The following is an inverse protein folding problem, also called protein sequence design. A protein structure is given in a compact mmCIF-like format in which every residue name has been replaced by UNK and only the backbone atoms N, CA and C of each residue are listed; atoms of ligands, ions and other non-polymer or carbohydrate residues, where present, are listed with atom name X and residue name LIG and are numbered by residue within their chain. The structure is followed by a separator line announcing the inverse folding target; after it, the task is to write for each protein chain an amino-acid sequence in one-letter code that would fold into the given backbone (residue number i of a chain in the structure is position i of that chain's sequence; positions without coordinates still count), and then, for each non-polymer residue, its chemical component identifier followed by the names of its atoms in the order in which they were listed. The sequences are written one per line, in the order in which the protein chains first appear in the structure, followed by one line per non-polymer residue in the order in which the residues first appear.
data_IF_295997252399
#
_entry.id   IF_295997252399
#
_cell.length_a   1.000
_cell.length_b   1.000
_cell.length_c   1.000
_cell.angle_alpha   90.00
_cell.angle_beta   90.00
_cell.angle_gamma   90.00
#
_symmetry.space_group_name_H-M   'P 1'
#
loop_
_entity.id
_entity.type
_entity.pdbx_description
1 polymer ?
#
# COMPACT_ATOMS: atom_id res chain seq x y z
N UNK A 1 -0.28 10.36 -2.46
CA UNK A 1 -0.81 10.30 -3.33
C UNK A 1 -1.38 11.53 -3.31
N UNK A 2 -1.70 12.23 -4.56
CA UNK A 2 -2.47 13.41 -4.71
C UNK A 2 -4.32 12.96 -4.62
N UNK A 3 -4.85 13.09 -4.08
CA UNK A 3 -6.38 12.83 -4.68
C UNK A 3 -7.34 13.82 -5.11
N UNK A 4 -8.58 13.56 -5.92
CA UNK A 4 -8.89 14.16 -6.46
C UNK A 4 -10.63 14.06 -5.46
N UNK A 5 -11.29 15.34 -6.22
CA UNK A 5 -12.80 15.31 -6.12
C UNK A 5 -13.45 15.81 -7.39
N UNK A 6 -14.76 14.98 -7.16
CA UNK A 6 -15.66 15.72 -8.11
C UNK A 6 -16.81 16.10 -7.24
N UNK A 7 -17.36 17.38 -8.27
CA UNK A 7 -18.47 17.95 -7.94
C UNK A 7 -19.17 18.16 -9.21
N UNK A 8 -20.34 18.67 -8.78
CA UNK A 8 -21.47 19.80 -9.87
C UNK A 8 -21.35 21.04 -9.55
N UNK A 9 -21.71 21.86 -10.50
CA UNK A 9 -22.23 23.32 -10.58
C UNK A 9 -23.60 23.02 -10.93
N UNK A 10 -24.58 23.63 -9.97
CA UNK A 10 -26.03 23.56 -10.47
C UNK A 10 -26.24 24.68 -11.51
N UNK A 11 -25.50 25.99 -11.60
CA UNK A 11 -25.09 27.16 -12.68
C UNK A 11 -24.37 27.41 -13.10
N UNK A 12 -24.31 27.59 -14.37
CA UNK A 12 -23.05 28.18 -15.16
C UNK A 12 -22.65 27.31 -16.10
N UNK A 13 -20.99 27.20 -16.38
CA UNK A 13 -21.13 26.16 -17.98
C UNK A 13 -21.28 27.31 -18.86
N UNK A 14 -20.54 26.39 -20.27
CA UNK A 14 -20.89 27.02 -21.45
C UNK A 14 -22.55 27.94 -21.92
N UNK A 15 -23.60 27.14 -21.31
CA UNK A 15 -24.56 27.76 -21.96
C UNK A 15 -25.74 28.24 -20.23
N UNK A 16 -25.26 28.33 -18.93
CA UNK A 16 -25.55 28.43 -17.87
C UNK A 16 -26.46 27.51 -17.27
N UNK A 17 -26.46 26.40 -17.98
CA UNK A 17 -27.33 24.68 -17.03
C UNK A 17 -26.36 24.11 -15.89
N UNK A 18 -25.28 24.69 -15.50
CA UNK A 18 -24.20 23.97 -14.81
C UNK A 18 -22.99 22.65 -15.88
N UNK A 19 -22.21 22.00 -14.67
CA UNK A 19 -21.31 21.79 -14.84
C UNK A 19 -20.87 20.56 -14.02
N UNK A 20 -20.40 19.63 -14.31
CA UNK A 20 -19.24 18.44 -13.64
C UNK A 20 -17.80 19.14 -13.61
N UNK A 21 -17.14 18.79 -12.32
CA UNK A 21 -16.28 19.06 -12.19
C UNK A 21 -15.25 17.98 -11.59
N UNK A 22 -14.02 18.42 -11.65
CA UNK A 22 -13.06 17.52 -11.19
C UNK A 22 -11.41 18.63 -9.96
N UNK A 23 -11.79 18.37 -8.88
CA UNK A 23 -10.72 19.44 -8.43
C UNK A 23 -9.46 18.15 -7.73
N UNK A 24 -8.34 18.80 -8.20
CA UNK A 24 -7.02 18.34 -7.78
C UNK A 24 -6.79 18.97 -6.25
N UNK A 25 -6.39 17.42 -5.84
CA UNK A 25 -6.56 17.96 -4.12
C UNK A 25 -4.47 18.14 -4.00
N UNK A 26 -3.86 19.28 -3.08
CA UNK A 26 -2.78 19.68 -3.19
C UNK A 26 -2.27 20.74 -4.01
N UNK A 27 -2.35 20.36 -5.48
CA UNK A 27 -2.54 21.91 -6.57
C UNK A 27 -3.92 22.80 -6.60
N UNK A 28 -4.74 22.20 -6.28
CA UNK A 28 -5.99 22.87 -6.15
C UNK A 28 -6.78 23.62 -7.30
N UNK A 29 -6.15 22.83 -8.42
CA UNK A 29 -6.58 22.77 -9.91
C UNK A 29 -7.98 22.20 -9.88
N UNK A 30 -8.96 23.16 -10.75
CA UNK A 30 -10.38 22.88 -10.92
C UNK A 30 -10.37 22.57 -13.01
N UNK A 31 -10.57 21.50 -13.17
CA UNK A 31 -11.15 20.99 -14.01
C UNK A 31 -12.14 20.94 -14.38
N UNK A 32 -13.08 21.41 -15.61
CA UNK A 32 -14.39 21.20 -16.17
C UNK A 32 -14.07 19.82 -16.80
N UNK A 33 -15.02 18.96 -16.37
CA UNK A 33 -15.08 17.47 -17.21
C UNK A 33 -16.41 17.65 -18.08
N UNK A 34 -17.23 18.09 -17.57
CA UNK A 34 -18.26 18.30 -18.70
C UNK A 34 -19.27 19.61 -18.53
N UNK A 35 -19.71 20.65 -19.94
CA UNK A 35 -20.39 21.33 -19.69
C UNK A 35 -22.17 21.02 -19.76
N UNK A 36 -22.85 20.96 -18.66
CA UNK A 36 -24.43 20.92 -19.68
C UNK A 36 -25.00 21.93 -20.77
N UNK A 37 -26.07 21.63 -21.44
CA UNK A 37 -26.51 21.85 -22.63
C UNK A 37 -27.84 22.31 -22.52
N UNK A 38 -28.31 21.68 -21.62
CA UNK A 38 -29.76 21.36 -21.19
C UNK A 38 -30.35 19.49 -22.54
N UNK A 39 -29.32 19.28 -23.36
CA UNK A 39 -29.61 17.90 -24.03
C UNK A 39 -28.97 16.98 -23.55
N UNK A 40 -27.69 17.19 -22.55
CA UNK A 40 -26.45 16.50 -21.82
C UNK A 40 -27.49 16.10 -20.29
N UNK A 41 -28.01 17.11 -20.25
CA UNK A 41 -28.55 17.47 -18.79
C UNK A 41 -28.66 19.25 -18.52
N UNK A 42 -29.25 19.22 -17.19
CA UNK A 42 -29.41 20.68 -16.67
C UNK A 42 -29.18 20.68 -15.12
N UNK A 43 -29.16 21.74 -14.52
CA UNK A 43 -28.86 21.91 -12.96
C UNK A 43 -28.43 20.52 -12.59
N UNK A 44 -27.34 20.39 -12.63
CA UNK A 44 -26.75 18.97 -12.00
C UNK A 44 -26.90 19.36 -10.21
N UNK A 45 -27.51 18.78 -9.01
CA UNK A 45 -27.37 18.94 -8.01
C UNK A 45 -27.05 17.50 -7.44
N UNK A 46 -25.47 17.45 -7.05
CA UNK A 46 -25.11 16.70 -5.95
C UNK A 46 -23.52 17.13 -5.13
N UNK A 47 -23.28 16.00 -4.50
CA UNK A 47 -22.31 16.87 -3.40
C UNK A 47 -20.81 16.76 -3.75
N UNK A 48 -20.02 17.43 -3.20
CA UNK A 48 -18.30 16.98 -3.68
C UNK A 48 -18.00 15.52 -3.02
N UNK A 49 -17.65 14.61 -3.93
CA UNK A 49 -17.57 13.89 -3.40
C UNK A 49 -15.88 12.63 -3.73
N UNK A 50 -15.27 12.29 -3.22
CA UNK A 50 -13.91 11.46 -3.76
C UNK A 50 -14.24 10.33 -4.43
N UNK A 51 -13.80 10.12 -5.67
CA UNK A 51 -13.88 9.16 -6.49
C UNK A 51 -13.67 7.80 -6.02
N UNK A 52 -14.37 7.21 -5.45
CA UNK A 52 -13.33 5.58 -5.04
C UNK A 52 -12.43 5.33 -5.82
N UNK A 53 -10.98 5.51 -4.73
CA UNK A 53 -10.05 5.13 -5.23
C UNK A 53 -9.67 3.37 -4.99
N UNK A 54 -10.11 2.97 -6.28
CA UNK A 54 -9.79 1.30 -6.15
C UNK A 54 -8.63 1.63 -5.10
N UNK A 55 -8.77 0.80 -4.10
CA UNK A 55 -7.27 1.08 -3.00
C UNK A 55 -6.29 -0.48 -4.24
N UNK A 56 -5.14 0.21 -4.56
CA UNK A 56 -4.32 0.10 -5.64
C UNK A 56 -3.48 -0.65 -4.57
N UNK A 57 -4.12 -1.84 -4.43
CA UNK A 57 -3.35 -3.18 -3.15
C UNK A 57 -4.30 -3.55 -2.77
N UNK A 58 -4.14 -5.32 -2.72
CA UNK A 58 -4.66 -6.03 -2.05
C UNK A 58 -4.05 -6.30 -0.81
N UNK A 59 -4.63 -5.93 0.68
CA UNK A 59 -4.36 -5.85 1.92
C UNK A 59 -4.14 -7.19 2.60
N UNK A 60 -3.19 -7.85 2.82
CA UNK A 60 -2.84 -9.18 3.17
C UNK A 60 -2.57 -8.83 5.01
N UNK A 61 -3.27 -9.13 5.33
CA UNK A 61 -2.88 -9.79 7.29
C UNK A 61 -2.77 -10.94 7.34
N UNK A 62 -1.57 -10.99 6.94
CA UNK A 62 -0.56 -12.78 7.06
C UNK A 62 -0.90 -12.92 8.93
N UNK A 63 -1.04 -14.37 8.92
CA UNK A 63 -0.41 -14.61 10.51
C UNK A 63 0.08 -16.02 9.98
N UNK A 64 1.34 -16.04 10.31
CA UNK A 64 2.27 -16.91 10.31
C UNK A 64 2.98 -17.59 11.75
N UNK A 65 2.49 -19.37 12.00
CA UNK A 65 2.89 -19.71 13.54
C UNK A 65 4.30 -20.17 12.33
N UNK A 66 5.27 -19.90 12.71
CA UNK A 66 6.58 -20.25 12.55
C UNK A 66 6.72 -21.45 13.58
N UNK A 67 7.09 -22.91 12.78
CA UNK A 67 7.55 -23.92 13.54
C UNK A 67 9.02 -23.48 13.77
N UNK A 68 9.31 -24.36 14.87
CA UNK A 68 11.22 -23.88 15.06
C UNK A 68 11.43 -24.20 16.46
N UNK A 69 12.56 -24.13 16.91
CA UNK A 69 13.23 -24.24 18.60
C UNK A 69 12.34 -23.19 19.76
N UNK A 70 11.26 -23.45 19.67
CA UNK A 70 10.60 -22.89 20.72
C UNK A 70 10.90 -23.34 22.12
N UNK A 71 11.39 -22.24 22.73
CA UNK A 71 11.58 -22.61 24.49
C UNK A 71 10.50 -22.59 25.46
N UNK A 72 10.21 -23.89 25.87
CA UNK A 72 8.95 -23.62 27.07
C UNK A 72 9.53 -22.69 28.39
N UNK A 73 10.43 -22.91 28.62
CA UNK A 73 11.51 -22.44 29.74
C UNK A 73 11.23 -20.97 30.16
N UNK A 74 11.85 -20.27 28.91
CA UNK A 74 11.84 -18.52 27.99
C UNK A 74 10.64 -18.14 27.50
N UNK A 75 9.60 -18.66 27.12
CA UNK A 75 8.28 -19.04 26.01
C UNK A 75 9.09 -17.95 24.84
N UNK A 76 10.15 -18.25 24.19
CA UNK A 76 10.42 -17.65 23.48
C UNK A 76 11.26 -18.54 22.39
N UNK A 77 11.44 -18.54 20.85
CA UNK A 77 12.09 -19.03 19.96
C UNK A 77 13.71 -18.95 20.38
N UNK A 78 13.95 -20.23 19.83
CA UNK A 78 15.87 -19.84 19.43
C UNK A 78 16.06 -18.94 18.45
N UNK A 79 16.50 -17.98 18.71
CA UNK A 79 17.15 -17.07 17.50
C UNK A 79 18.59 -17.03 17.35
N UNK A 80 19.32 -18.58 17.42
CA UNK A 80 20.88 -18.75 17.31
C UNK A 80 21.51 -18.06 16.23
N UNK A 81 20.72 -18.49 15.48
CA UNK A 81 20.42 -18.27 13.78
C UNK A 81 21.53 -16.88 13.44
N UNK A 82 20.92 -15.90 13.91
CA UNK A 82 20.81 -14.60 13.29
C UNK A 82 22.21 -13.93 14.22
N UNK A 83 22.82 -14.97 15.29
CA UNK A 83 24.39 -14.77 15.61
C UNK A 83 25.45 -15.15 14.87
N UNK A 84 25.14 -16.40 13.92
CA UNK A 84 26.06 -16.72 13.23
C UNK A 84 26.64 -15.78 12.28
N UNK A 85 27.95 -15.84 12.16
CA UNK A 85 28.62 -15.03 11.03
C UNK A 85 28.15 -15.00 9.42
N UNK A 86 27.80 -16.10 9.32
CA UNK A 86 27.26 -16.17 8.05
C UNK A 86 25.78 -16.32 7.88
N UNK A 87 24.50 -15.64 8.65
CA UNK A 87 23.30 -15.44 8.57
C UNK A 87 23.37 -14.10 7.81
N UNK A 88 22.40 -14.58 6.64
CA UNK A 88 22.20 -13.39 5.13
C UNK A 88 21.79 -11.92 5.81
N UNK A 89 22.31 -11.21 5.66
CA UNK A 89 22.04 -9.78 5.40
C UNK A 89 20.97 -9.08 4.46
N UNK A 90 21.08 -9.65 3.35
CA UNK A 90 20.12 -9.89 1.79
C UNK A 90 19.12 -11.10 2.35
N UNK A 91 17.96 -10.99 0.92
CA UNK A 91 17.14 -11.80 1.26
C UNK A 91 17.81 -13.59 0.82
N UNK A 92 17.42 -14.13 1.08
CA UNK A 92 18.35 -15.69 0.33
C UNK A 92 17.82 -16.33 -0.82
N UNK A 93 16.28 -15.75 -1.16
CA UNK A 93 15.46 -16.53 -1.61
C UNK A 93 16.08 -16.06 -3.39
N UNK A 94 16.42 -15.33 -3.94
CA UNK A 94 16.95 -15.07 -5.20
C UNK A 94 18.39 -15.89 -5.52
N UNK A 95 18.84 -15.91 -4.25
CA UNK A 95 20.14 -16.98 -3.96
C UNK A 95 19.81 -18.50 -4.69
N UNK A 96 18.33 -18.67 -4.10
CA UNK A 96 17.78 -20.07 -3.93
C UNK A 96 17.09 -20.76 -5.33
N UNK A 97 16.91 -19.59 -6.03
CA UNK A 97 16.83 -19.95 -7.34
C UNK A 97 14.73 -19.47 -7.04
N UNK A 98 14.21 -18.91 -6.46
CA UNK A 98 13.03 -18.27 -5.95
C UNK A 98 12.69 -16.77 -7.35
N UNK A 99 11.72 -16.83 -8.15
CA UNK A 99 11.88 -15.63 -9.02
C UNK A 99 10.94 -14.71 -8.23
N UNK A 100 11.41 -13.37 -8.21
CA UNK A 100 10.52 -12.18 -7.21
C UNK A 100 9.66 -11.69 -8.81
N UNK A 101 8.73 -11.59 -8.35
CA UNK A 101 7.84 -10.82 -9.22
C UNK A 101 7.95 -9.31 -8.48
N UNK A 102 7.68 -7.89 -9.14
CA UNK A 102 7.72 -6.93 -8.66
C UNK A 102 8.66 -6.12 -7.50
N UNK A 103 9.85 -7.41 -6.66
CA UNK A 103 10.54 -7.26 -5.48
C UNK A 103 12.16 -7.90 -5.79
N UNK A 104 12.67 -8.36 -4.91
CA UNK A 104 13.52 -8.95 -4.51
C UNK A 104 15.09 -8.25 -4.59
N UNK A 105 15.64 -8.89 -3.98
CA UNK A 105 17.06 -8.10 -3.59
C UNK A 105 16.63 -7.30 -2.00
N UNK A 106 16.06 -7.75 -1.08
CA UNK A 106 15.65 -7.08 0.22
C UNK A 106 17.27 -7.25 1.31
N UNK A 107 17.37 -6.30 1.97
CA UNK A 107 18.60 -6.17 2.83
C UNK A 107 18.21 -5.86 4.27
N UNK A 108 18.52 -6.29 5.06
CA UNK A 108 18.33 -6.05 6.62
C UNK A 108 19.35 -5.09 6.93
N UNK A 109 19.20 -3.98 7.75
CA UNK A 109 20.09 -3.48 8.57
C UNK A 109 20.77 -3.96 9.69
N UNK A 110 22.08 -4.50 9.89
CA UNK A 110 22.74 -5.08 10.71
C UNK A 110 22.69 -5.02 11.84
N UNK A 111 21.99 -3.38 12.47
CA UNK A 111 21.49 -3.22 13.85
C UNK A 111 20.21 -3.92 14.59
N UNK A 112 19.51 -4.51 13.51
CA UNK A 112 18.66 -5.28 13.45
C UNK A 112 18.83 -6.92 14.41
N UNK A 113 20.14 -7.36 13.83
CA UNK A 113 20.30 -8.55 14.23
C UNK A 113 21.03 -8.25 15.98
N UNK A 114 20.95 -7.57 16.25
CA UNK A 114 21.40 -7.30 17.81
C UNK A 114 20.34 -7.09 18.42
N UNK A 115 18.78 -7.13 18.29
CA UNK A 115 17.60 -6.89 19.01
C UNK A 115 17.71 -8.79 19.47
N UNK A 116 17.46 -8.50 20.97
CA UNK A 116 16.93 -10.46 21.47
C UNK A 116 15.87 -9.97 22.19
N UNK A 117 15.23 -11.26 22.49
CA UNK A 117 13.97 -11.64 23.09
C UNK A 117 13.18 -11.24 22.67
N UNK A 118 11.94 -11.04 23.04
CA UNK A 118 10.75 -11.11 22.22
C UNK A 118 10.77 -10.69 20.56
N UNK A 119 11.20 -9.75 20.45
CA UNK A 119 11.57 -9.34 19.23
C UNK A 119 12.52 -9.69 18.20
N UNK A 120 13.27 -10.56 19.03
CA UNK A 120 14.51 -10.97 18.04
C UNK A 120 14.52 -12.10 17.01
N UNK A 121 14.79 -11.39 15.77
CA UNK A 121 14.33 -12.21 14.31
C UNK A 121 15.34 -13.62 14.48
N UNK A 122 14.49 -14.13 13.66
CA UNK A 122 14.55 -15.77 14.04
C UNK A 122 14.56 -16.58 12.91
N UNK A 123 14.09 -16.22 11.46
CA UNK A 123 13.94 -16.25 10.03
C UNK A 123 13.17 -15.00 8.46
N UNK A 124 14.16 -16.00 7.82
CA UNK A 124 13.71 -14.78 6.41
C UNK A 124 12.62 -15.45 6.25
N UNK A 125 11.03 -14.63 5.90
CA UNK A 125 9.96 -14.91 4.87
C UNK A 125 9.85 -14.36 3.93
N UNK A 126 9.62 -15.79 2.69
CA UNK A 126 9.26 -14.86 1.71
C UNK A 126 7.90 -14.74 1.33
N UNK A 127 6.70 -14.24 0.74
CA UNK A 127 5.30 -14.14 0.80
C UNK A 127 4.79 -13.29 -0.98
N UNK A 128 4.46 -14.33 -1.63
CA UNK A 128 4.18 -14.29 -2.95
C UNK A 128 2.51 -13.82 -3.27
N UNK A 129 1.77 -12.72 -3.34
CA UNK A 129 0.11 -12.97 -4.19
C UNK A 129 -0.24 -12.69 -5.32
N UNK A 130 -0.35 -14.10 -6.10
CA UNK A 130 -0.67 -14.11 -7.25
C UNK A 130 -2.58 -14.47 -7.66
#
# INVERSE_FOLDING_TARGET
ASGRLLGTCAEGGTTGDGSVFRLTIGSGTLNVLHDMDGATGSLPLDGLVAPAVPVAGVQLGLKAFLDGPYDSGSQLMSDDLRSLGGFPIAEPYTSAGFTHVGGGGETIVPAVLAVSGNNAIVDWVFVELR
#
